data_IF_803014638090
#
_entry.id   IF_803014638090
#
_cell.length_a   1.000
_cell.length_b   1.000
_cell.length_c   1.000
_cell.angle_alpha   90.00
_cell.angle_beta   90.00
_cell.angle_gamma   90.00
#
_symmetry.space_group_name_H-M   'P 1'
#
loop_
_entity.id
_entity.type
_entity.pdbx_description
1 polymer ?
#
# COMPACT_ATOMS: atom_id res chain seq x y z
N UNK A 1 -65.66 22.75 -72.18
CA UNK A 1 -65.66 22.32 -70.93
C UNK A 1 -65.33 20.89 -70.65
N UNK A 2 -65.02 20.74 -71.52
CA UNK A 2 -64.66 18.56 -71.62
C UNK A 2 -62.85 18.99 -71.38
N UNK A 3 -62.00 19.45 -71.53
CA UNK A 3 -60.51 20.21 -71.46
C UNK A 3 -60.19 19.71 -70.10
N UNK A 4 -60.91 20.48 -69.07
CA UNK A 4 -60.80 20.08 -67.33
C UNK A 4 -60.74 18.92 -67.08
N UNK A 5 -61.53 18.05 -67.85
CA UNK A 5 -61.26 16.63 -66.61
C UNK A 5 -60.29 15.64 -66.80
N UNK A 6 -59.53 16.10 -68.19
CA UNK A 6 -58.34 15.11 -68.45
C UNK A 6 -57.45 15.07 -67.41
N UNK A 7 -57.18 16.33 -66.75
CA UNK A 7 -56.08 17.13 -65.92
C UNK A 7 -56.42 16.21 -64.34
N UNK A 8 -57.43 15.57 -64.29
CA UNK A 8 -57.42 14.99 -63.22
C UNK A 8 -57.55 13.45 -62.95
N UNK A 9 -56.18 12.98 -63.65
CA UNK A 9 -55.57 11.14 -63.61
C UNK A 9 -55.69 11.11 -61.87
N UNK A 10 -56.32 9.99 -61.33
CA UNK A 10 -55.82 10.21 -60.04
C UNK A 10 -54.67 9.51 -59.97
N UNK A 11 -53.53 10.34 -58.86
CA UNK A 11 -52.29 10.06 -58.40
C UNK A 11 -52.29 8.72 -58.02
N UNK A 12 -51.63 8.47 -58.22
CA UNK A 12 -51.41 6.44 -58.13
C UNK A 12 -51.01 6.44 -56.91
N UNK A 13 -51.78 6.88 -55.74
CA UNK A 13 -50.83 6.84 -54.34
C UNK A 13 -49.60 5.78 -54.41
N UNK A 14 -50.07 4.58 -54.83
CA UNK A 14 -49.34 3.20 -54.86
C UNK A 14 -47.83 3.59 -55.17
N UNK A 15 -47.69 4.46 -56.62
CA UNK A 15 -46.82 4.72 -56.65
C UNK A 15 -46.04 5.96 -56.15
N UNK A 16 -46.36 6.31 -55.34
CA UNK A 16 -45.88 7.78 -54.34
C UNK A 16 -45.38 6.61 -53.40
N UNK A 17 -45.22 5.54 -52.50
CA UNK A 17 -45.29 5.08 -51.29
C UNK A 17 -43.78 3.82 -51.73
N UNK A 18 -42.75 4.38 -51.47
CA UNK A 18 -41.79 3.52 -51.60
C UNK A 18 -42.02 1.67 -51.56
N UNK A 19 -41.63 0.58 -51.72
CA UNK A 19 -41.94 -0.58 -51.34
C UNK A 19 -41.48 -1.03 -50.31
N UNK A 20 -42.36 -1.30 -49.37
CA UNK A 20 -42.34 -1.23 -47.93
C UNK A 20 -41.83 -2.58 -47.80
N UNK A 21 -41.65 -2.91 -48.53
CA UNK A 21 -41.12 -4.35 -48.23
C UNK A 21 -39.65 -4.43 -48.52
N UNK A 22 -39.15 -3.18 -49.18
CA UNK A 22 -37.95 -3.15 -49.32
C UNK A 22 -37.37 -2.20 -48.10
N UNK A 23 -38.14 -0.99 -47.70
CA UNK A 23 -38.10 -0.55 -46.49
C UNK A 23 -37.14 -1.18 -45.44
N UNK A 24 -38.61 -2.28 -45.04
CA UNK A 24 -38.28 -3.24 -44.02
C UNK A 24 -37.25 -3.48 -43.87
N UNK A 25 -36.90 -4.33 -45.21
CA UNK A 25 -35.28 -5.38 -45.12
C UNK A 25 -34.20 -4.12 -44.96
N UNK A 26 -34.16 -3.35 -45.44
CA UNK A 26 -33.16 -2.30 -45.04
C UNK A 26 -33.10 -1.83 -43.97
N UNK A 27 -34.05 -1.60 -42.81
CA UNK A 27 -34.16 -1.56 -41.49
C UNK A 27 -34.13 -2.23 -40.57
N UNK A 28 -34.57 -3.95 -40.96
CA UNK A 28 -33.99 -5.30 -40.61
C UNK A 28 -32.65 -5.33 -40.63
N UNK A 29 -32.14 -5.11 -41.71
CA UNK A 29 -30.57 -5.27 -41.53
C UNK A 29 -29.83 -4.45 -40.96
N UNK A 30 -29.99 -2.98 -40.52
CA UNK A 30 -29.91 -1.91 -40.04
C UNK A 30 -29.68 -2.61 -38.44
N UNK A 31 -31.23 -2.55 -37.62
CA UNK A 31 -31.06 -3.40 -36.82
C UNK A 31 -30.58 -4.69 -36.58
N UNK A 32 -30.33 -5.43 -37.37
CA UNK A 32 -29.59 -6.60 -36.81
C UNK A 32 -28.12 -6.50 -36.73
N UNK A 33 -27.26 -5.54 -38.09
CA UNK A 33 -25.61 -5.24 -37.73
C UNK A 33 -25.61 -4.30 -36.36
N UNK A 34 -26.81 -2.89 -35.79
CA UNK A 34 -26.47 -2.87 -34.79
C UNK A 34 -26.30 -4.06 -33.49
N UNK A 35 -27.07 -4.59 -33.64
CA UNK A 35 -27.09 -5.97 -32.54
C UNK A 35 -25.87 -6.76 -32.52
N UNK A 36 -25.44 -6.66 -33.20
CA UNK A 36 -23.95 -7.75 -33.79
C UNK A 36 -22.89 -6.67 -32.95
N UNK A 37 -22.80 -5.35 -33.57
CA UNK A 37 -21.76 -4.38 -33.05
C UNK A 37 -22.31 -4.13 -31.58
N UNK A 38 -23.29 -4.48 -30.94
CA UNK A 38 -23.32 -4.43 -29.52
C UNK A 38 -23.09 -5.44 -28.63
N UNK A 39 -23.03 -6.99 -29.33
CA UNK A 39 -22.71 -7.88 -28.51
C UNK A 39 -21.23 -8.28 -29.07
N UNK A 40 -20.48 -7.50 -30.20
CA UNK A 40 -19.00 -7.60 -30.16
C UNK A 40 -18.18 -6.67 -29.23
N UNK A 41 -18.59 -5.62 -28.92
CA UNK A 41 -18.33 -4.33 -27.71
C UNK A 41 -18.70 -4.74 -26.60
N UNK A 42 -19.50 -5.65 -26.33
CA UNK A 42 -19.88 -6.62 -24.78
C UNK A 42 -19.71 -5.70 -23.79
N UNK A 43 -18.05 -6.07 -23.23
CA UNK A 43 -17.72 -5.38 -22.39
C UNK A 43 -17.81 -3.43 -21.82
N UNK A 44 -17.38 -2.76 -23.15
CA UNK A 44 -17.22 -1.69 -23.60
C UNK A 44 -18.96 -0.77 -23.71
N UNK A 45 -19.49 -1.60 -24.28
CA UNK A 45 -20.97 -0.86 -24.41
C UNK A 45 -22.04 -1.17 -23.07
N UNK A 46 -21.64 -1.81 -22.40
CA UNK A 46 -22.50 -1.79 -20.91
C UNK A 46 -21.70 -0.83 -19.94
N UNK A 47 -20.68 -0.77 -20.34
CA UNK A 47 -19.67 0.30 -19.41
C UNK A 47 -19.85 1.63 -19.42
N UNK A 48 -20.43 2.37 -20.86
CA UNK A 48 -20.78 3.06 -21.36
C UNK A 48 -22.38 3.51 -21.21
N UNK A 49 -22.85 2.55 -21.33
CA UNK A 49 -24.47 2.87 -21.06
C UNK A 49 -24.20 2.72 -19.92
N UNK A 50 -23.98 2.20 -18.73
CA UNK A 50 -24.42 2.85 -17.73
C UNK A 50 -23.92 3.79 -17.16
N UNK A 51 -22.68 4.67 -17.84
CA UNK A 51 -22.31 6.03 -17.57
C UNK A 51 -23.36 6.93 -18.39
N UNK A 52 -23.85 6.69 -18.97
CA UNK A 52 -25.12 7.64 -19.59
C UNK A 52 -26.22 7.20 -18.23
N UNK A 53 -26.66 6.42 -18.19
CA UNK A 53 -27.81 6.02 -16.90
C UNK A 53 -27.15 6.54 -15.47
N UNK A 54 -25.91 6.96 -15.15
CA UNK A 54 -25.96 6.93 -14.12
C UNK A 54 -25.03 8.40 -14.30
N UNK A 55 -25.36 9.80 -15.13
CA UNK A 55 -24.50 10.57 -15.31
C UNK A 55 -24.56 11.54 -14.17
N UNK A 56 -25.24 11.50 -13.22
CA UNK A 56 -24.78 12.10 -11.77
C UNK A 56 -23.48 11.61 -10.37
N UNK A 57 -23.26 10.57 -11.22
CA UNK A 57 -21.78 10.14 -10.87
C UNK A 57 -20.53 10.41 -11.32
N UNK A 58 -19.62 10.93 -11.01
CA UNK A 58 -18.08 11.35 -11.74
C UNK A 58 -17.61 9.92 -12.19
N UNK A 59 -17.83 9.63 -13.15
CA UNK A 59 -17.20 8.31 -13.60
C UNK A 59 -15.17 8.37 -13.80
N UNK A 60 -14.46 7.88 -13.28
CA UNK A 60 -12.81 8.14 -13.79
C UNK A 60 -12.55 6.84 -14.90
N UNK A 61 -11.89 7.42 -16.11
CA UNK A 61 -11.95 6.55 -16.60
C UNK A 61 -10.92 5.22 -16.05
N UNK A 62 -10.77 4.29 -16.85
CA UNK A 62 -9.95 2.97 -16.15
C UNK A 62 -8.23 3.23 -15.97
N UNK A 63 -7.46 2.82 -15.23
CA UNK A 63 -6.52 3.49 -15.08
C UNK A 63 -5.77 2.32 -15.89
N UNK A 64 -4.75 3.08 -16.76
CA UNK A 64 -3.75 2.03 -17.84
C UNK A 64 -3.32 0.79 -17.02
N UNK A 65 -2.80 1.08 -15.60
CA UNK A 65 -2.07 0.23 -14.51
C UNK A 65 -2.87 0.38 -13.85
N UNK A 66 -2.15 -0.63 -12.28
CA UNK A 66 -2.46 -0.52 -10.87
C UNK A 66 -1.19 -0.72 -10.09
N UNK A 67 -0.99 0.21 -9.26
CA UNK A 67 0.51 0.24 -8.20
C UNK A 67 -0.02 -0.73 -7.10
N UNK A 68 0.23 -1.36 -6.90
CA UNK A 68 0.26 -3.27 -5.92
C UNK A 68 1.31 -2.63 -5.18
N UNK A 69 0.94 -3.12 -3.73
CA UNK A 69 2.42 -3.61 -2.75
C UNK A 69 2.49 -4.95 -2.71
N UNK A 70 3.97 -5.37 -2.53
CA UNK A 70 3.91 -6.42 -1.69
C UNK A 70 4.05 -6.86 -0.50
N UNK A 71 4.07 -5.56 0.22
CA UNK A 71 4.41 -5.95 1.48
C UNK A 71 3.05 -5.89 2.54
N UNK A 72 2.81 -6.12 3.55
CA UNK A 72 1.42 -6.29 4.64
C UNK A 72 1.40 -4.96 4.54
N UNK A 73 -0.22 -4.45 5.47
CA UNK A 73 -0.55 -3.14 4.76
C UNK A 73 -0.89 -2.81 6.04
N UNK A 74 0.11 -3.43 7.37
CA UNK A 74 0.68 -2.87 8.28
C UNK A 74 1.46 -4.02 8.80
N UNK A 75 2.74 -3.58 8.92
CA UNK A 75 4.07 -4.36 9.11
C UNK A 75 4.43 -3.79 10.93
N UNK A 76 4.71 -4.63 11.56
CA UNK A 76 5.32 -4.00 12.88
C UNK A 76 6.57 -4.61 12.77
N UNK A 77 7.92 -3.69 13.07
CA UNK A 77 9.10 -3.12 13.08
C UNK A 77 9.55 -3.33 14.28
N UNK A 78 10.62 -3.68 14.98
CA UNK A 78 12.00 -2.78 16.12
C UNK A 78 12.45 -1.62 15.65
N UNK A 79 12.53 -0.92 16.63
CA UNK A 79 13.28 0.26 16.43
C UNK A 79 14.61 0.07 15.79
N UNK A 80 14.73 1.01 15.21
CA UNK A 80 16.43 1.19 14.33
C UNK A 80 16.67 -0.13 13.15
N UNK A 81 15.74 -0.48 12.36
CA UNK A 81 15.51 -1.84 11.93
C UNK A 81 14.95 -1.43 10.26
N UNK A 82 15.78 -1.83 9.20
CA UNK A 82 15.45 -1.45 7.81
C UNK A 82 14.16 -2.18 7.37
N UNK A 83 13.56 -1.76 6.68
CA UNK A 83 12.23 -2.26 5.99
C UNK A 83 12.74 -2.17 4.31
N UNK A 84 12.80 -3.47 3.70
CA UNK A 84 12.39 -3.40 2.17
C UNK A 84 10.96 -3.12 1.54
N UNK A 85 10.57 -1.96 1.08
CA UNK A 85 9.51 -1.70 0.39
C UNK A 85 9.65 -2.22 -0.54
N UNK A 86 8.36 -3.05 -1.38
CA UNK A 86 8.54 -3.58 -2.98
C UNK A 86 6.81 -3.10 -3.54
N UNK A 87 6.80 -2.66 -4.24
CA UNK A 87 5.47 -2.03 -5.11
C UNK A 87 5.61 -3.10 -6.54
N UNK A 88 4.54 -3.77 -7.32
CA UNK A 88 4.49 -4.36 -8.77
C UNK A 88 3.75 -3.66 -9.38
N UNK A 89 3.39 -3.30 -10.61
CA UNK A 89 2.86 -2.82 -11.30
C UNK A 89 1.97 -3.86 -12.48
N UNK A 90 0.33 -3.99 -12.08
CA UNK A 90 -0.55 -4.89 -13.22
C UNK A 90 -1.00 -3.44 -14.25
N UNK A 91 -0.29 -4.26 -15.52
CA UNK A 91 -0.44 -3.11 -16.81
C UNK A 91 0.36 -2.96 -17.31
N UNK A 92 0.12 -1.97 -18.26
CA UNK A 92 1.72 -0.92 -18.89
C UNK A 92 1.73 -0.29 -17.88
N UNK A 93 2.97 -0.44 -17.39
CA UNK A 93 3.47 0.56 -16.12
C UNK A 93 4.23 1.30 -16.91
N UNK A 94 4.74 2.47 -16.09
CA UNK A 94 5.86 3.49 -16.32
C UNK A 94 7.26 2.92 -15.48
N UNK A 95 8.30 3.58 -16.27
CA UNK A 95 9.49 3.33 -15.87
C UNK A 95 10.30 3.82 -14.85
N UNK A 96 9.42 4.33 -13.65
CA UNK A 96 9.21 4.85 -12.66
C UNK A 96 8.75 5.01 -11.97
N UNK A 97 8.34 5.06 -10.40
CA UNK A 97 7.49 5.51 -9.30
C UNK A 97 8.17 6.23 -8.55
N UNK A 98 7.10 6.77 -8.13
CA UNK A 98 7.94 8.08 -7.40
C UNK A 98 7.32 7.55 -5.61
N UNK A 99 7.90 7.15 -4.72
CA UNK A 99 7.80 6.54 -3.15
C UNK A 99 7.45 7.72 -2.21
N UNK A 100 6.33 7.98 -1.68
CA UNK A 100 6.17 8.63 -0.68
C UNK A 100 5.89 7.69 0.94
N UNK A 101 7.11 8.61 1.73
CA UNK A 101 7.07 7.96 3.25
C UNK A 101 7.27 9.14 3.93
N UNK A 102 5.86 9.11 5.78
CA UNK A 102 5.44 9.94 6.22
C UNK A 102 6.22 9.76 7.53
N UNK A 103 7.06 9.92 8.32
CA UNK A 103 7.29 10.54 9.93
C UNK A 103 6.46 11.70 10.41
N UNK A 104 6.14 11.34 11.26
CA UNK A 104 5.35 12.51 12.30
C UNK A 104 4.58 13.37 11.25
N UNK A 105 3.52 13.21 10.26
CA UNK A 105 3.25 14.31 9.13
C UNK A 105 4.39 14.94 8.47
N UNK A 106 5.85 14.33 8.53
CA UNK A 106 6.73 15.58 7.48
C UNK A 106 6.71 14.12 6.47
N UNK A 107 6.21 14.56 4.96
CA UNK A 107 6.27 13.59 4.08
C UNK A 107 7.58 13.71 3.18
N UNK A 108 7.95 12.95 3.00
CA UNK A 108 9.07 12.82 1.90
C UNK A 108 9.20 12.12 0.85
N UNK A 109 9.70 12.33 -0.17
CA UNK A 109 9.26 10.95 -1.28
C UNK A 109 10.90 11.03 -1.70
N UNK A 110 11.06 9.43 -2.87
CA UNK A 110 11.99 9.28 -3.74
C UNK A 110 11.56 8.35 -4.95
N UNK A 111 12.23 8.64 -5.90
CA UNK A 111 12.27 8.11 -7.40
C UNK A 111 12.55 6.79 -7.03
N UNK A 112 11.69 5.67 -7.33
CA UNK A 112 12.36 4.12 -7.77
C UNK A 112 11.68 3.91 -9.16
N UNK A 113 13.27 3.06 -9.68
CA UNK A 113 13.23 2.90 -11.33
C UNK A 113 12.37 1.36 -11.35
N UNK A 114 12.16 1.37 -12.59
CA UNK A 114 11.89 -0.11 -12.94
C UNK A 114 12.80 -1.31 -12.84
N UNK A 115 12.59 -2.29 -11.98
CA UNK A 115 13.83 -3.48 -12.20
C UNK A 115 12.33 -4.92 -12.66
N UNK A 116 11.99 -4.51 -13.81
CA UNK A 116 11.64 -5.61 -14.47
C UNK A 116 9.71 -6.36 -13.48
N UNK A 117 9.29 -4.96 -13.58
CA UNK A 117 8.10 -4.56 -13.41
C UNK A 117 8.11 -4.41 -11.89
N UNK A 118 9.14 -4.32 -10.92
CA UNK A 118 9.30 -4.43 -9.76
C UNK A 118 10.05 -3.17 -9.29
N UNK A 119 9.21 -2.77 -8.07
CA UNK A 119 9.99 -1.62 -7.57
C UNK A 119 10.45 -1.50 -5.95
N UNK A 120 11.56 -1.09 -5.68
CA UNK A 120 11.92 -1.27 -4.05
C UNK A 120 12.61 -0.70 -3.96
N UNK A 121 12.17 -0.52 -2.82
CA UNK A 121 13.05 1.03 -1.92
C UNK A 121 13.57 0.15 -0.46
N UNK A 122 14.33 0.62 -0.21
CA UNK A 122 14.80 0.32 1.86
C UNK A 122 15.12 1.48 2.15
N UNK A 123 13.88 1.59 2.85
CA UNK A 123 14.05 2.68 4.10
C UNK A 123 14.55 1.81 5.46
N UNK A 124 15.55 3.20 5.72
CA UNK A 124 16.84 2.36 6.89
C UNK A 124 16.62 2.86 8.09
N UNK A 125 17.30 2.74 9.39
CA UNK A 125 16.75 3.06 10.60
C UNK A 125 15.74 3.86 10.97
N UNK A 126 14.72 3.36 11.01
CA UNK A 126 12.99 3.25 11.14
C UNK A 126 13.18 3.45 12.58
N UNK A 127 12.66 4.71 13.06
CA UNK A 127 12.49 4.98 14.76
C UNK A 127 11.29 5.16 15.15
N UNK A 128 10.11 5.39 14.24
CA UNK A 128 8.70 6.21 14.52
C UNK A 128 7.99 5.25 13.50
N UNK A 129 6.79 5.60 14.05
CA UNK A 129 5.63 4.76 12.91
C UNK A 129 5.54 5.75 11.47
N UNK A 130 5.41 4.91 10.53
CA UNK A 130 5.61 5.44 9.36
C UNK A 130 4.37 4.78 8.17
N UNK A 131 4.35 5.66 7.22
CA UNK A 131 2.64 5.33 6.27
C UNK A 131 3.79 5.32 4.97
N UNK A 132 3.44 4.98 4.33
CA UNK A 132 3.62 4.88 2.46
C UNK A 132 3.18 4.44 1.64
N UNK A 133 3.03 5.16 0.65
CA UNK A 133 2.13 4.84 -0.51
C UNK A 133 3.70 5.01 -1.96
N UNK A 134 3.01 4.18 -3.28
CA UNK A 134 3.64 4.85 -4.29
C UNK A 134 2.96 5.24 -5.04
N UNK A 135 3.55 6.31 -6.15
CA UNK A 135 2.26 6.97 -7.19
C UNK A 135 3.20 7.41 -8.33
N UNK A 136 2.17 7.74 -9.42
CA UNK A 136 3.01 7.78 -10.71
C UNK A 136 1.85 8.96 -11.31
N UNK A 137 2.73 10.12 -11.59
CA UNK A 137 2.05 11.20 -12.15
C UNK A 137 1.91 11.49 -13.66
N UNK A 138 1.33 11.48 -14.07
CA UNK A 138 1.50 11.99 -15.77
C UNK A 138 2.04 12.84 -16.02
N UNK A 139 3.11 13.13 -17.30
CA UNK A 139 3.54 14.28 -17.69
C UNK A 139 2.82 14.73 -18.90
N UNK A 140 1.49 14.48 -19.17
CA UNK A 140 1.34 14.59 -20.70
C UNK A 140 0.25 15.78 -20.16
N UNK A 141 0.37 16.46 -21.03
CA UNK A 141 -0.59 17.55 -20.77
C UNK A 141 -2.03 17.12 -21.32
N UNK A 142 -2.28 16.58 -21.88
CA UNK A 142 -3.90 15.53 -22.02
C UNK A 142 -3.55 14.31 -21.59
N UNK A 143 -3.90 13.74 -20.30
CA UNK A 143 -4.13 12.97 -20.11
C UNK A 143 -5.44 12.62 -18.76
N UNK A 144 -5.72 11.29 -19.27
CA UNK A 144 -7.42 11.08 -18.46
C UNK A 144 -7.17 11.13 -17.05
N UNK A 145 -5.69 10.65 -16.44
CA UNK A 145 -5.21 10.30 -15.01
C UNK A 145 -4.29 11.19 -14.96
N UNK A 146 -4.50 11.99 -14.08
CA UNK A 146 -3.35 13.06 -13.49
C UNK A 146 -2.28 12.71 -12.47
N UNK A 147 -2.62 11.54 -11.73
CA UNK A 147 -2.19 10.63 -10.55
C UNK A 147 -3.09 9.38 -10.43
N UNK A 148 -1.86 8.32 -10.53
CA UNK A 148 -2.10 7.05 -10.01
C UNK A 148 -1.53 6.89 -8.72
N UNK A 149 -2.18 6.28 -7.73
CA UNK A 149 -1.65 5.78 -6.82
C UNK A 149 -2.16 4.34 -6.35
N UNK A 150 -1.23 3.88 -5.36
CA UNK A 150 -1.25 2.40 -4.46
C UNK A 150 -2.21 3.06 -2.99
N UNK A 151 -2.71 1.98 -2.35
CA UNK A 151 -2.72 1.82 -1.38
C UNK A 151 -1.70 2.20 -0.30
N UNK A 152 -2.42 2.75 0.72
CA UNK A 152 -1.25 3.30 1.94
C UNK A 152 -1.14 2.20 2.79
N UNK A 153 0.41 1.89 3.13
CA UNK A 153 0.61 1.36 3.96
C UNK A 153 1.52 1.45 5.14
N UNK A 154 1.25 1.26 6.44
CA UNK A 154 1.90 1.13 7.90
C UNK A 154 2.66 0.48 7.73
N UNK A 155 3.62 1.47 8.82
CA UNK A 155 4.89 0.51 9.35
C UNK A 155 4.59 1.04 11.12
N UNK A 156 4.33 0.00 11.94
CA UNK A 156 4.48 0.08 13.32
C UNK A 156 5.81 -0.08 14.30
N UNK A 157 6.17 0.75 14.91
CA UNK A 157 7.53 0.49 15.43
C UNK A 157 7.24 0.13 16.71
N UNK A 158 8.03 -1.02 17.16
CA UNK A 158 8.13 -1.41 18.12
C UNK A 158 9.41 -1.00 18.81
N UNK A 159 9.38 -0.01 20.41
CA UNK A 159 10.50 0.32 20.95
C UNK A 159 11.21 -0.95 21.66
N UNK A 160 12.68 -1.26 21.11
CA UNK A 160 13.18 -2.15 21.79
C UNK A 160 13.51 -1.88 23.68
N UNK A 161 13.30 -2.95 24.36
CA UNK A 161 13.42 -2.82 25.77
C UNK A 161 14.67 -2.28 26.49
N UNK A 162 14.73 -1.55 27.11
CA UNK A 162 16.14 -0.97 27.45
C UNK A 162 16.16 -1.32 28.76
N UNK A 163 17.10 -1.91 29.88
CA UNK A 163 17.65 -1.71 31.26
C UNK A 163 18.11 -0.12 31.78
N UNK A 164 16.83 0.49 32.39
CA UNK A 164 17.12 1.82 32.49
C UNK A 164 18.04 1.79 33.99
N UNK A 165 17.59 0.88 34.99
CA UNK A 165 18.56 0.95 36.27
C UNK A 165 18.94 -0.49 36.49
N UNK A 166 20.31 -0.97 36.46
CA UNK A 166 21.01 -2.11 37.15
C UNK A 166 21.75 -1.75 38.23
N UNK A 167 21.00 -2.55 39.44
CA UNK A 167 22.35 -2.42 40.30
C UNK A 167 22.64 -3.58 40.87
N UNK A 168 23.98 -3.80 41.37
CA UNK A 168 24.62 -4.97 41.87
C UNK A 168 24.31 -4.37 42.97
N UNK A 169 24.33 -5.77 44.15
CA UNK A 169 24.77 -5.78 45.70
C UNK A 169 25.68 -6.75 45.93
N UNK A 170 26.45 -6.68 46.27
CA UNK A 170 27.60 -7.56 47.09
C UNK A 170 27.68 -7.89 48.39
N UNK A 171 27.19 -8.71 48.70
CA UNK A 171 27.14 -9.52 50.63
C UNK A 171 28.43 -10.12 50.42
N UNK A 172 29.44 -9.97 51.45
CA UNK A 172 30.56 -10.45 51.55
C UNK A 172 30.09 -11.24 52.91
N UNK A 173 30.54 -12.45 53.22
CA UNK A 173 30.79 -12.98 54.27
C UNK A 173 31.45 -12.69 55.55
N UNK A 174 30.02 -12.68 56.36
CA UNK A 174 30.12 -12.04 57.86
C UNK A 174 31.78 -12.00 58.44
N UNK A 175 33.02 -13.54 57.75
CA UNK A 175 34.34 -13.76 58.24
C UNK A 175 35.08 -12.95 58.12
N UNK A 176 34.57 -11.99 57.03
CA UNK A 176 35.52 -11.05 56.48
C UNK A 176 35.55 -9.71 56.72
N UNK A 177 34.88 -9.23 57.53
CA UNK A 177 34.24 -7.92 58.48
C UNK A 177 34.65 -6.83 56.95
N UNK A 178 34.48 -7.32 56.09
CA UNK A 178 33.75 -5.87 55.00
C UNK A 178 32.96 -5.71 54.46
N UNK A 179 32.36 -4.28 54.33
CA UNK A 179 30.96 -3.73 54.35
C UNK A 179 30.11 -4.27 52.67
N UNK A 180 29.41 -4.12 52.50
CA UNK A 180 28.68 -4.30 51.83
C UNK A 180 28.43 -3.54 50.50
N UNK A 181 28.76 -4.21 49.16
CA UNK A 181 28.95 -2.90 48.39
C UNK A 181 27.76 -2.70 47.13
N UNK A 182 27.15 -1.67 46.89
CA UNK A 182 26.56 -1.48 45.90
C UNK A 182 27.26 -0.54 44.76
N UNK A 183 26.87 -1.38 43.80
CA UNK A 183 27.68 -0.64 42.68
C UNK A 183 26.24 -0.56 41.19
N UNK A 184 25.97 0.44 40.77
CA UNK A 184 25.17 0.75 39.55
C UNK A 184 25.64 1.05 38.08
N UNK A 185 25.15 0.25 37.03
CA UNK A 185 25.76 0.45 35.85
C UNK A 185 25.34 -0.66 34.67
N UNK A 186 25.43 -0.12 33.57
CA UNK A 186 24.90 -1.44 32.20
C UNK A 186 25.94 -1.84 32.15
N UNK A 187 27.64 -1.56 32.57
CA UNK A 187 28.66 -2.65 32.06
C UNK A 187 29.27 -2.13 33.60
N UNK A 188 29.53 -3.44 34.29
CA UNK A 188 30.32 -3.25 35.57
C UNK A 188 31.26 -4.36 35.64
N UNK A 189 32.12 -3.58 36.07
CA UNK A 189 33.52 -4.58 36.64
C UNK A 189 33.99 -4.45 38.00
N UNK A 190 33.74 -5.55 38.52
CA UNK A 190 34.41 -5.93 39.79
C UNK A 190 34.71 -6.96 40.36
N UNK A 191 35.29 -7.91 41.45
CA UNK A 191 35.53 -7.94 41.91
C UNK A 191 35.10 -8.85 43.29
N UNK A 192 34.63 -10.13 43.14
CA UNK A 192 33.71 -10.84 44.61
C UNK A 192 35.06 -11.85 45.34
N UNK A 193 34.97 -11.93 46.88
CA UNK A 193 35.37 -12.94 47.04
C UNK A 193 34.20 -14.19 47.06
N UNK A 194 35.55 -15.30 47.25
CA UNK A 194 34.34 -16.78 47.69
C UNK A 194 33.18 -16.86 48.71
N UNK A 195 32.45 -17.12 48.20
CA UNK A 195 31.01 -17.45 48.99
C UNK A 195 30.35 -15.47 49.35
N UNK A 196 30.37 -14.86 48.58
CA UNK A 196 29.60 -13.64 48.61
C UNK A 196 28.81 -13.67 47.78
N UNK A 197 27.64 -13.16 48.35
CA UNK A 197 26.54 -13.42 47.15
C UNK A 197 26.06 -12.29 46.69
N UNK A 198 25.71 -12.56 45.25
CA UNK A 198 26.01 -11.45 44.62
C UNK A 198 23.93 -11.03 43.92
N UNK A 199 23.76 -9.80 44.65
CA UNK A 199 22.61 -9.71 44.52
C UNK A 199 22.04 -8.74 42.57
N UNK A 200 21.54 -8.99 41.22
CA UNK A 200 21.44 -8.24 40.54
C UNK A 200 19.58 -8.14 40.42
N UNK A 201 20.07 -6.45 40.48
CA UNK A 201 18.62 -5.75 40.06
C UNK A 201 18.63 -4.84 39.07
N UNK A 202 17.49 -5.13 38.26
CA UNK A 202 17.24 -4.38 36.67
C UNK A 202 15.80 -4.05 36.68
N UNK A 203 15.64 -2.96 35.94
CA UNK A 203 14.39 -2.22 35.75
C UNK A 203 14.54 -2.07 33.95
N UNK A 204 13.61 -2.61 33.63
CA UNK A 204 13.76 -1.78 32.08
C UNK A 204 12.44 -0.65 32.05
N UNK A 205 12.48 0.27 30.71
CA UNK A 205 11.86 1.06 30.25
C UNK A 205 10.26 0.27 29.93
N UNK A 206 9.99 -0.74 29.70
CA UNK A 206 8.32 -1.31 29.27
C UNK A 206 9.03 -2.77 30.12
N UNK A 207 7.43 -3.31 29.97
CA UNK A 207 7.53 -4.79 30.31
C UNK A 207 8.51 -5.91 29.42
N UNK A 208 8.89 -7.09 29.95
CA UNK A 208 9.97 -8.11 29.20
C UNK A 208 9.59 -9.24 29.55
N UNK A 209 9.33 -10.57 28.65
CA UNK A 209 9.22 -11.22 29.27
C UNK A 209 10.31 -12.58 29.90
N UNK A 210 11.68 -11.83 29.54
CA UNK A 210 12.94 -13.09 29.84
C UNK A 210 13.75 -11.52 29.76
N UNK A 211 15.20 -11.65 30.96
CA UNK A 211 16.35 -10.92 30.65
C UNK A 211 17.22 -12.37 31.19
N UNK A 212 18.96 -11.38 30.58
CA UNK A 212 19.74 -13.04 31.00
C UNK A 212 20.90 -11.98 30.97
N UNK A 213 21.52 -12.60 32.25
CA UNK A 213 23.00 -11.49 32.59
C UNK A 213 24.45 -12.50 32.34
N UNK A 214 25.28 -12.04 31.42
CA UNK A 214 26.43 -12.70 30.99
C UNK A 214 27.24 -12.32 31.48
N UNK A 215 27.69 -13.65 32.61
CA UNK A 215 28.95 -13.30 33.15
C UNK A 215 30.37 -13.39 32.36
N UNK A 216 31.38 -12.89 32.79
CA UNK A 216 32.61 -13.00 31.90
C UNK A 216 32.73 -13.38 30.71
N UNK A 217 31.97 -13.22 29.73
CA UNK A 217 31.68 -13.28 28.67
C UNK A 217 31.46 -15.09 28.05
N UNK A 218 30.98 -16.04 29.04
CA UNK A 218 30.82 -17.60 29.15
C UNK A 218 29.82 -17.79 29.77
N UNK A 219 29.33 -17.42 31.26
CA UNK A 219 28.24 -17.99 31.74
C UNK A 219 26.95 -17.13 31.66
N UNK A 220 25.60 -17.54 31.17
CA UNK A 220 24.48 -17.10 31.41
C UNK A 220 23.79 -17.29 32.36
N UNK A 221 23.08 -16.21 33.26
CA UNK A 221 22.23 -16.35 34.07
C UNK A 221 20.51 -15.66 33.89
N UNK A 222 19.79 -16.10 34.05
CA UNK A 222 18.40 -16.07 33.59
C UNK A 222 17.68 -14.87 35.02
N UNK A 223 17.55 -13.45 34.62
CA UNK A 223 16.41 -13.12 35.78
C UNK A 223 15.35 -13.47 35.62
N UNK A 224 14.92 -13.71 37.00
CA UNK A 224 13.15 -13.85 37.25
C UNK A 224 12.72 -12.70 37.26
N UNK A 225 11.67 -12.93 36.84
CA UNK A 225 10.65 -11.53 36.60
C UNK A 225 9.95 -11.41 38.30
#
# INVERSE_FOLDING_TARGET
IDSKTEELRPINIKSLIPNISNVIKISSFLVISIFILLMISHEGSSSSLNRIYNYNQAYHPPTPFKILSQNESIKTIASGNDELIKFYVKGEGPQYLTLYYSYNNIIDSVRINDDNGNFQYTLKDIRQNAKYWASYRSNQIISAWDLIKSDTNYIEVINRPVFTDINFEINYPKYINKENQKITGNTVQFDALKESLITCKAKANQSIDSGYLILNKKDTLYLKN
#
